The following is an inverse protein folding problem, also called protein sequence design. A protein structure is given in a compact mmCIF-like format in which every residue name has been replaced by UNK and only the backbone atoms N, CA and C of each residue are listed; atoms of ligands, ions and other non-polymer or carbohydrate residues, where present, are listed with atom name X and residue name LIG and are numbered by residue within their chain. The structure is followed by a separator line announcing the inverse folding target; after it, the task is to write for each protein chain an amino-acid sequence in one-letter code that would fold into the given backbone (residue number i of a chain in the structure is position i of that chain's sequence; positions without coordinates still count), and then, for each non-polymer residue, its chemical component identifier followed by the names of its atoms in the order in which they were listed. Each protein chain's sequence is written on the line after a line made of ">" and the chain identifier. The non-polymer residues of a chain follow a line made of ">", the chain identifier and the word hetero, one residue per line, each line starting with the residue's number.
data_IF_117730608709
#
_entry.id   IF_117730608709
#
_cell.length_a   1.000
_cell.length_b   1.000
_cell.length_c   1.000
_cell.angle_alpha   90.00
_cell.angle_beta   90.00
_cell.angle_gamma   90.00
#
_symmetry.space_group_name_H-M   'P 1'
#
loop_
_entity.id
_entity.type
_entity.pdbx_description
1 polymer ?
#
# COMPACT_ATOMS: atom_id res chain seq x y z
N UNK A 1 -43.93 -15.30 -3.75
CA UNK A 1 -43.59 -16.25 -3.95
C UNK A 1 -41.88 -16.47 -3.75
N UNK A 2 -40.80 -15.94 -4.49
CA UNK A 2 -39.57 -15.86 -4.34
C UNK A 2 -38.64 -15.84 -3.04
N UNK A 3 -38.66 -14.90 -2.21
CA UNK A 3 -38.03 -15.10 -1.06
C UNK A 3 -38.56 -16.40 -0.10
N UNK A 4 -39.59 -16.83 -0.20
CA UNK A 4 -40.25 -18.25 0.09
C UNK A 4 -38.59 -19.34 -0.46
N UNK A 5 -39.29 -19.34 -1.65
CA UNK A 5 -38.12 -20.27 -2.81
C UNK A 5 -36.91 -19.95 -1.91
N UNK A 6 -35.98 -19.11 -2.14
CA UNK A 6 -34.78 -18.37 -2.14
C UNK A 6 -34.27 -18.62 -0.15
N UNK A 7 -35.14 -18.48 0.62
CA UNK A 7 -34.91 -18.96 1.59
C UNK A 7 -34.78 -20.85 1.47
N UNK A 8 -35.75 -21.45 1.19
CA UNK A 8 -35.84 -22.60 1.12
C UNK A 8 -34.64 -23.37 0.72
N UNK A 9 -33.94 -22.60 -0.84
CA UNK A 9 -32.75 -22.92 -1.44
C UNK A 9 -31.91 -23.21 -0.58
N UNK A 10 -31.33 -21.60 0.31
CA UNK A 10 -29.98 -21.27 1.03
C UNK A 10 -30.29 -22.61 2.44
N UNK A 11 -31.44 -22.79 3.02
CA UNK A 11 -31.33 -23.65 4.17
C UNK A 11 -30.84 -24.95 3.84
N UNK A 12 -31.80 -25.25 2.47
CA UNK A 12 -31.09 -27.05 1.65
C UNK A 12 -29.88 -27.01 1.60
N UNK A 13 -29.26 -25.97 0.98
CA UNK A 13 -27.54 -25.65 0.31
C UNK A 13 -26.96 -25.54 1.93
N UNK A 14 -27.46 -24.75 2.72
CA UNK A 14 -26.49 -25.15 4.27
C UNK A 14 -26.31 -26.59 4.70
N UNK A 15 -27.95 -27.44 4.54
CA UNK A 15 -27.84 -28.38 4.85
C UNK A 15 -26.47 -29.15 4.37
N UNK A 16 -26.67 -29.35 3.02
CA UNK A 16 -26.36 -30.29 1.63
C UNK A 16 -24.76 -29.96 2.55
N UNK A 17 -24.52 -28.56 2.59
CA UNK A 17 -22.80 -28.29 2.93
C UNK A 17 -22.84 -28.83 4.32
N UNK A 18 -23.58 -28.67 5.72
CA UNK A 18 -22.55 -29.19 6.60
C UNK A 18 -23.06 -30.96 6.30
N UNK A 19 -23.54 -31.80 6.02
CA UNK A 19 -23.52 -33.06 6.10
C UNK A 19 -22.19 -33.15 5.04
N UNK A 20 -22.06 -32.89 3.98
CA UNK A 20 -20.27 -33.23 3.64
C UNK A 20 -19.32 -31.99 3.39
N UNK A 21 -18.32 -31.64 4.76
CA UNK A 21 -17.25 -30.91 4.86
C UNK A 21 -16.32 -30.40 3.72
N UNK A 22 -16.45 -31.29 2.89
CA UNK A 22 -15.78 -31.78 1.85
C UNK A 22 -16.11 -30.50 0.04
N UNK A 23 -17.48 -30.45 0.35
CA UNK A 23 -18.06 -30.36 -0.83
C UNK A 23 -17.96 -28.97 -1.00
N UNK A 24 -17.83 -28.42 -2.35
CA UNK A 24 -17.73 -27.51 -3.27
C UNK A 24 -18.99 -27.24 -4.19
N UNK A 25 -19.52 -25.54 -4.25
CA UNK A 25 -20.95 -25.48 -4.62
C UNK A 25 -20.42 -25.12 -6.06
N UNK A 26 -21.23 -25.58 -7.27
CA UNK A 26 -20.78 -24.82 -8.88
C UNK A 26 -21.01 -23.70 -8.38
N UNK A 27 -20.41 -22.48 -9.19
CA UNK A 27 -20.28 -21.66 -9.34
C UNK A 27 -20.60 -21.42 -11.24
N UNK A 28 -21.78 -20.08 -11.31
CA UNK A 28 -21.64 -19.87 -12.69
C UNK A 28 -20.88 -19.23 -13.25
N UNK A 29 -20.48 -19.31 -14.64
CA UNK A 29 -19.32 -19.19 -15.39
C UNK A 29 -19.39 -17.36 -15.63
N UNK A 30 -20.64 -17.32 -15.71
CA UNK A 30 -20.95 -15.76 -16.61
C UNK A 30 -21.95 -14.54 -15.19
N UNK A 31 -21.41 -15.05 -14.06
CA UNK A 31 -21.87 -14.12 -12.88
C UNK A 31 -23.17 -13.81 -13.25
N UNK A 32 -24.18 -14.96 -13.46
CA UNK A 32 -25.37 -14.89 -13.05
C UNK A 32 -25.84 -15.50 -12.08
N UNK A 33 -25.52 -15.14 -10.62
CA UNK A 33 -25.90 -16.02 -9.64
C UNK A 33 -27.16 -15.28 -8.98
N UNK A 34 -28.33 -16.48 -9.21
CA UNK A 34 -28.95 -16.40 -8.74
C UNK A 34 -29.11 -15.86 -6.90
N UNK A 35 -30.14 -14.99 -5.89
CA UNK A 35 -30.29 -14.64 -5.32
C UNK A 35 -29.55 -15.32 -3.45
N UNK A 36 -30.32 -16.87 -4.14
CA UNK A 36 -29.78 -17.82 -3.40
C UNK A 36 -28.20 -18.18 -3.37
N UNK A 37 -27.88 -18.54 -4.34
CA UNK A 37 -26.40 -17.80 -4.61
C UNK A 37 -25.26 -17.19 -3.83
N UNK A 38 -25.90 -15.94 -4.27
CA UNK A 38 -24.96 -14.87 -3.45
C UNK A 38 -25.33 -14.70 -2.18
N UNK A 39 -26.75 -15.56 -1.56
CA UNK A 39 -26.66 -15.45 -0.29
C UNK A 39 -25.82 -16.56 0.94
N UNK A 40 -25.08 -17.79 -0.18
CA UNK A 40 -24.37 -19.02 0.21
C UNK A 40 -23.06 -18.14 -0.24
N UNK A 41 -22.99 -17.54 -1.52
CA UNK A 41 -21.86 -16.67 -1.61
C UNK A 41 -21.26 -15.80 -0.21
N UNK A 42 -22.00 -15.27 0.71
CA UNK A 42 -21.40 -14.30 1.21
C UNK A 42 -21.83 -14.85 2.40
N UNK A 43 -22.14 -16.13 3.19
CA UNK A 43 -22.51 -16.89 4.16
C UNK A 43 -20.94 -17.61 4.28
N UNK A 44 -19.96 -17.51 3.21
CA UNK A 44 -18.66 -18.06 3.00
C UNK A 44 -17.94 -19.14 2.58
N UNK A 45 -19.50 -19.75 2.10
CA UNK A 45 -18.99 -21.27 1.34
C UNK A 45 -18.31 -21.08 -0.39
N UNK A 46 -18.09 -22.20 -0.51
CA UNK A 46 -16.82 -22.69 -1.38
C UNK A 46 -17.29 -22.58 -2.60
N UNK A 47 -17.30 -22.13 -3.57
CA UNK A 47 -17.93 -21.88 -5.38
C UNK A 47 -16.46 -22.35 -6.21
N UNK A 48 -16.72 -23.14 -6.94
CA UNK A 48 -15.78 -23.09 -7.98
C UNK A 48 -16.91 -23.34 -9.34
N UNK A 49 -15.72 -22.50 -10.22
CA UNK A 49 -16.80 -23.03 -11.98
C UNK A 49 -16.38 -24.11 -12.37
N UNK A 50 -17.02 -24.62 -12.59
CA UNK A 50 -17.24 -26.40 -12.84
C UNK A 50 -18.08 -26.42 -13.84
N UNK A 51 -17.83 -27.23 -15.27
CA UNK A 51 -19.02 -27.30 -16.27
C UNK A 51 -19.71 -28.69 -15.66
N UNK A 52 -21.01 -28.79 -15.67
CA UNK A 52 -22.13 -29.97 -15.16
C UNK A 52 -22.40 -30.53 -15.93
N UNK A 53 -21.95 -30.69 -17.43
CA UNK A 53 -21.32 -31.75 -18.53
C UNK A 53 -20.37 -33.00 -18.47
N UNK A 54 -19.52 -32.01 -17.86
CA UNK A 54 -18.18 -32.84 -17.19
C UNK A 54 -18.16 -33.49 -15.45
N UNK A 55 -19.31 -33.82 -15.33
CA UNK A 55 -19.84 -34.13 -14.05
C UNK A 55 -20.39 -35.20 -14.68
N UNK A 56 -20.60 -36.05 -13.14
CA UNK A 56 -21.59 -37.18 -12.96
C UNK A 56 -22.74 -36.82 -12.21
N UNK A 57 -24.27 -37.16 -12.30
CA UNK A 57 -25.18 -36.79 -11.25
C UNK A 57 -25.24 -37.60 -10.46
N UNK A 58 -25.33 -37.55 -9.29
CA UNK A 58 -25.84 -38.32 -8.22
C UNK A 58 -26.99 -39.27 -8.65
N UNK A 59 -27.94 -40.57 -8.13
CA UNK A 59 -28.47 -40.93 -8.41
C UNK A 59 -29.86 -40.65 -7.57
N UNK A 60 -30.88 -40.20 -8.11
CA UNK A 60 -32.03 -39.50 -7.07
C UNK A 60 -32.73 -40.63 -6.85
N UNK A 61 -33.24 -40.50 -5.55
CA UNK A 61 -34.37 -41.23 -4.89
C UNK A 61 -35.64 -41.20 -5.76
N UNK A 62 -35.67 -42.92 -6.35
CA UNK A 62 -37.24 -42.71 -7.37
C UNK A 62 -38.88 -42.37 -6.43
N UNK A 63 -39.48 -41.77 -7.19
CA UNK A 63 -40.95 -41.96 -6.52
C UNK A 63 -41.66 -42.97 -6.39
N UNK A 64 -42.11 -43.24 -5.27
CA UNK A 64 -43.13 -44.38 -5.07
C UNK A 64 -44.39 -44.05 -6.26
N UNK A 65 -44.65 -45.57 -6.74
CA UNK A 65 -46.17 -45.12 -7.32
C UNK A 65 -47.39 -44.60 -6.43
N UNK A 66 -48.09 -43.75 -6.92
CA UNK A 66 -49.11 -43.69 -6.35
C UNK A 66 -50.57 -44.64 -7.12
N UNK A 67 -51.32 -45.16 -6.38
CA UNK A 67 -52.06 -45.68 -7.05
C UNK A 67 -53.64 -45.11 -7.51
N UNK A 68 -53.74 -44.08 -7.49
CA UNK A 68 -54.58 -42.99 -7.85
C UNK A 68 -54.15 -42.55 -8.99
N UNK A 69 -52.90 -42.33 -9.65
CA UNK A 69 -52.38 -42.47 -10.45
C UNK A 69 -52.75 -43.06 -11.79
N UNK A 70 -53.03 -44.55 -11.89
CA UNK A 70 -53.10 -45.47 -12.67
C UNK A 70 -54.84 -45.84 -12.57
N UNK A 71 -55.28 -45.67 -13.78
CA UNK A 71 -56.59 -46.21 -13.86
C UNK A 71 -56.77 -47.91 -14.09
N UNK A 72 -55.55 -48.68 -14.32
CA UNK A 72 -55.40 -49.98 -14.64
C UNK A 72 -55.01 -50.48 -13.70
N UNK A 73 -54.89 -51.49 -12.52
CA UNK A 73 -54.27 -52.49 -11.81
C UNK A 73 -52.44 -52.79 -12.46
N UNK A 74 -52.90 -53.36 -13.87
CA UNK A 74 -51.85 -54.10 -14.73
C UNK A 74 -50.49 -52.63 -14.71
N UNK A 75 -51.28 -51.89 -14.71
CA UNK A 75 -50.25 -51.06 -14.90
C UNK A 75 -49.35 -50.30 -14.09
N UNK A 76 -50.51 -50.02 -12.67
CA UNK A 76 -49.72 -49.42 -11.39
C UNK A 76 -48.88 -50.75 -11.20
N UNK A 77 -49.04 -52.86 -11.62
CA UNK A 77 -48.01 -53.11 -11.37
C UNK A 77 -46.87 -53.35 -11.85
N UNK A 78 -46.72 -52.86 -12.85
CA UNK A 78 -45.54 -52.91 -13.99
C UNK A 78 -44.85 -51.41 -13.30
N UNK A 79 -45.18 -50.39 -12.58
CA UNK A 79 -44.94 -49.18 -11.88
C UNK A 79 -44.01 -49.58 -10.52
N UNK A 80 -45.18 -50.43 -9.82
CA UNK A 80 -44.16 -51.28 -8.81
C UNK A 80 -43.04 -51.85 -8.85
N UNK A 81 -42.70 -52.87 -10.17
CA UNK A 81 -42.26 -53.60 -10.38
C UNK A 81 -40.62 -52.39 -10.82
N UNK A 82 -41.03 -51.62 -11.59
CA UNK A 82 -40.08 -50.55 -12.00
C UNK A 82 -39.42 -49.76 -10.81
N UNK A 83 -40.37 -49.07 -9.91
CA UNK A 83 -40.03 -48.57 -8.86
C UNK A 83 -39.12 -49.47 -8.12
N UNK A 84 -39.38 -50.58 -7.49
CA UNK A 84 -38.71 -51.81 -7.20
C UNK A 84 -37.23 -51.96 -7.47
N UNK A 85 -36.62 -52.35 -9.00
CA UNK A 85 -35.79 -51.93 -9.36
C UNK A 85 -34.65 -50.67 -9.23
N UNK A 86 -35.76 -49.58 -9.85
CA UNK A 86 -35.25 -48.13 -9.73
C UNK A 86 -34.61 -48.39 -7.67
N UNK A 87 -35.42 -48.52 -7.13
CA UNK A 87 -34.94 -48.05 -5.91
C UNK A 87 -33.54 -49.02 -5.14
N UNK A 88 -33.48 -50.32 -5.56
CA UNK A 88 -32.23 -51.28 -5.76
C UNK A 88 -31.17 -50.84 -6.33
N UNK A 89 -31.04 -49.92 -7.49
CA UNK A 89 -30.42 -49.56 -8.37
C UNK A 89 -30.01 -48.04 -7.18
N UNK A 90 -30.86 -47.49 -6.70
CA UNK A 90 -30.20 -46.11 -6.08
C UNK A 90 -29.43 -46.20 -4.66
N UNK A 91 -29.99 -47.58 -4.24
CA UNK A 91 -28.97 -47.90 -2.71
C UNK A 91 -28.11 -48.29 -3.18
N UNK A 92 -27.71 -49.45 -4.09
CA UNK A 92 -26.98 -49.70 -4.66
C UNK A 92 -25.28 -48.82 -4.94
N UNK A 93 -25.96 -47.78 -5.92
CA UNK A 93 -25.36 -46.71 -6.66
C UNK A 93 -24.78 -45.30 -5.40
N UNK A 94 -25.89 -45.53 -4.48
CA UNK A 94 -25.58 -44.56 -3.27
C UNK A 94 -24.43 -45.31 -2.58
N UNK A 95 -24.34 -46.41 -2.39
CA UNK A 95 -23.46 -46.90 -1.46
C UNK A 95 -21.93 -47.22 -1.76
N UNK A 96 -22.02 -47.35 -3.44
CA UNK A 96 -20.46 -47.41 -3.89
C UNK A 96 -19.83 -45.99 -4.07
N UNK A 97 -20.81 -45.03 -4.32
CA UNK A 97 -20.32 -43.89 -4.46
C UNK A 97 -20.09 -43.24 -2.76
N UNK A 98 -20.51 -43.81 -1.63
CA UNK A 98 -20.19 -43.48 -0.62
C UNK A 98 -18.91 -43.83 -0.21
N UNK A 99 -19.02 -45.28 -0.76
CA UNK A 99 -17.35 -45.78 -0.50
C UNK A 99 -16.22 -44.82 -1.69
N UNK A 100 -16.50 -44.83 -2.26
CA UNK A 100 -15.80 -43.86 -3.63
C UNK A 100 -15.59 -42.56 -2.87
N UNK A 101 -16.46 -42.25 -1.95
CA UNK A 101 -16.30 -40.58 -1.41
C UNK A 101 -15.78 -40.95 -0.36
N UNK A 102 -15.50 -41.83 0.31
CA UNK A 102 -14.67 -42.08 1.94
C UNK A 102 -13.09 -42.68 1.42
N UNK A 103 -12.91 -43.23 0.30
CA UNK A 103 -11.44 -43.48 -0.40
C UNK A 103 -10.97 -42.50 -1.06
N UNK A 104 -11.28 -41.15 -1.21
CA UNK A 104 -11.28 -40.06 -1.69
C UNK A 104 -11.05 -39.84 -3.64
N UNK A 105 -11.99 -40.67 -3.83
CA UNK A 105 -11.43 -41.46 -5.36
C UNK A 105 -12.55 -40.36 -6.02
N UNK A 106 -13.50 -40.14 -5.70
CA UNK A 106 -14.71 -38.89 -6.17
C UNK A 106 -14.57 -37.68 -5.64
N UNK A 107 -14.99 -36.80 -5.66
CA UNK A 107 -14.95 -34.97 -5.18
C UNK A 107 -16.85 -34.78 -5.54
N UNK A 108 -17.27 -34.51 -4.62
CA UNK A 108 -18.36 -34.02 -4.82
C UNK A 108 -19.08 -32.34 -4.93
N UNK A 109 -19.86 -32.47 -5.84
CA UNK A 109 -20.27 -30.56 -6.40
C UNK A 109 -21.90 -30.50 -5.87
N UNK A 110 -21.85 -29.51 -5.29
CA UNK A 110 -23.71 -29.19 -5.23
C UNK A 110 -24.26 -27.90 -6.08
N UNK A 111 -25.00 -27.78 -7.10
CA UNK A 111 -25.17 -27.12 -7.93
C UNK A 111 -26.59 -26.64 -7.21
N UNK A 112 -26.98 -25.52 -7.09
CA UNK A 112 -28.25 -24.61 -6.69
C UNK A 112 -29.10 -24.20 -7.86
N UNK A 113 -30.38 -25.28 -8.24
CA UNK A 113 -31.05 -24.94 -9.38
C UNK A 113 -32.09 -24.09 -8.75
N UNK A 114 -33.01 -23.60 -9.67
CA UNK A 114 -34.19 -22.84 -9.56
C UNK A 114 -34.98 -23.82 -8.34
N UNK A 115 -34.87 -24.64 -8.46
CA UNK A 115 -36.42 -25.59 -7.82
C UNK A 115 -35.43 -26.51 -6.24
N UNK A 116 -34.44 -27.06 -6.65
CA UNK A 116 -33.63 -27.91 -5.98
C UNK A 116 -31.86 -27.77 -5.68
N UNK A 117 -31.56 -28.50 -5.23
CA UNK A 117 -30.42 -28.91 -5.31
C UNK A 117 -29.67 -30.00 -5.45
N UNK A 118 -28.89 -30.35 -6.85
CA UNK A 118 -28.61 -31.25 -7.65
C UNK A 118 -27.23 -31.69 -7.11
N UNK A 119 -26.54 -33.15 -6.59
CA UNK A 119 -25.69 -33.42 -6.71
C UNK A 119 -25.01 -33.98 -7.87
N UNK A 120 -23.45 -33.70 -7.75
CA UNK A 120 -22.80 -33.76 -9.18
C UNK A 120 -21.53 -34.82 -8.17
N UNK A 121 -20.74 -35.64 -8.78
CA UNK A 121 -19.47 -35.96 -8.81
C UNK A 121 -18.51 -35.91 -10.22
N UNK A 122 -17.31 -35.71 -9.80
CA UNK A 122 -15.92 -36.31 -9.85
C UNK A 122 -15.11 -36.85 -10.06
N UNK A 123 -14.52 -38.30 -10.87
CA UNK A 123 -13.63 -39.05 -10.30
C UNK A 123 -12.37 -38.37 -10.24
N UNK A 124 -11.50 -38.49 -9.08
CA UNK A 124 -10.25 -37.97 -8.46
C UNK A 124 -9.29 -39.10 -9.18
N UNK A 125 -8.17 -38.36 -9.88
CA UNK A 125 -6.92 -39.46 -9.84
C UNK A 125 -6.44 -39.67 -8.44
N UNK A 126 -5.53 -40.64 -8.76
CA UNK A 126 -5.24 -41.35 -7.20
C UNK A 126 -3.83 -40.10 -7.27
N UNK A 127 -3.28 -39.43 -8.22
CA UNK A 127 -2.06 -38.46 -7.55
C UNK A 127 -3.02 -37.24 -7.08
N UNK A 128 -4.08 -36.86 -7.24
CA UNK A 128 -4.80 -35.70 -6.99
C UNK A 128 -5.57 -36.08 -5.57
N UNK A 129 -5.66 -37.05 -5.42
CA UNK A 129 -6.40 -37.44 -4.20
C UNK A 129 -5.29 -37.37 -3.08
N UNK A 130 -6.22 -36.62 -2.04
CA UNK A 130 -5.94 -35.38 -0.60
C UNK A 130 -6.24 -36.10 0.08
N UNK A 131 -5.08 -36.45 1.49
CA UNK A 131 -5.76 -37.56 2.83
C UNK A 131 -6.67 -36.28 3.72
N UNK A 132 -6.94 -36.31 4.05
CA UNK A 132 -8.08 -35.59 5.31
C UNK A 132 -6.53 -34.69 6.06
N UNK A 133 -5.82 -35.14 6.76
CA UNK A 133 -4.63 -34.24 6.92
C UNK A 133 -4.23 -33.03 5.92
N UNK A 134 -4.28 -32.99 4.45
CA UNK A 134 -3.67 -32.32 3.77
C UNK A 134 -4.46 -30.98 3.83
N UNK A 135 -6.11 -31.79 3.67
CA UNK A 135 -7.28 -30.97 3.37
C UNK A 135 -7.73 -30.04 4.58
N UNK A 136 -7.25 -30.22 6.16
CA UNK A 136 -6.84 -29.63 7.17
C UNK A 136 -6.18 -28.72 7.30
N UNK A 137 -4.66 -29.22 6.70
CA UNK A 137 -3.74 -28.50 6.45
C UNK A 137 -3.55 -27.23 5.49
N UNK A 138 -4.27 -27.12 4.38
CA UNK A 138 -4.85 -26.49 2.93
C UNK A 138 -5.97 -25.30 3.40
N UNK A 139 -6.75 -25.75 4.77
CA UNK A 139 -8.44 -25.02 5.40
C UNK A 139 -7.50 -24.31 5.99
N UNK A 140 -6.43 -24.36 7.05
CA UNK A 140 -6.01 -23.76 7.97
C UNK A 140 -5.09 -22.64 7.58
N UNK A 141 -4.42 -22.88 6.78
CA UNK A 141 -3.87 -21.97 5.90
C UNK A 141 -4.15 -21.09 5.27
N UNK A 142 -5.62 -21.41 4.47
CA UNK A 142 -6.56 -20.59 3.90
C UNK A 142 -7.31 -19.68 5.07
N UNK A 143 -7.80 -20.36 5.85
CA UNK A 143 -8.53 -19.58 7.36
C UNK A 143 -6.78 -18.69 7.65
N UNK A 144 -6.10 -18.63 7.97
CA UNK A 144 -4.71 -17.70 7.96
C UNK A 144 -5.25 -16.19 7.16
N UNK A 145 -5.11 -16.45 5.88
CA UNK A 145 -4.87 -16.01 4.40
C UNK A 145 -6.36 -15.14 4.43
N UNK A 146 -7.29 -15.92 4.90
CA UNK A 146 -8.81 -14.98 4.58
C UNK A 146 -8.63 -14.03 6.14
N UNK A 147 -8.07 -14.22 7.35
CA UNK A 147 -7.62 -13.22 8.35
C UNK A 147 -7.09 -11.85 7.92
N UNK A 148 -5.90 -12.06 6.90
CA UNK A 148 -4.97 -11.04 5.97
C UNK A 148 -5.93 -10.35 4.97
N UNK A 149 -6.55 -10.98 4.51
CA UNK A 149 -7.39 -10.34 3.44
C UNK A 149 -8.28 -9.34 4.40
N UNK A 150 -9.15 -10.19 5.35
CA UNK A 150 -10.14 -8.90 5.87
C UNK A 150 -9.04 -7.67 6.55
N UNK A 151 -7.82 -7.92 7.23
CA UNK A 151 -7.26 -6.54 7.59
C UNK A 151 -6.81 -5.89 6.49
N UNK A 152 -6.20 -6.34 5.48
CA UNK A 152 -6.03 -5.41 4.13
C UNK A 152 -7.10 -5.34 3.56
N UNK A 153 -8.60 -5.46 3.33
CA UNK A 153 -9.84 -4.93 2.78
C UNK A 153 -9.69 -4.03 3.81
N UNK A 154 -9.75 -4.05 5.20
CA UNK A 154 -10.48 -3.02 6.10
C UNK A 154 -9.56 -2.03 5.77
N UNK A 155 -8.03 -1.83 5.73
CA UNK A 155 -7.47 -0.94 5.40
C UNK A 155 -7.42 -0.22 4.65
N UNK A 156 -7.52 -0.93 3.44
CA UNK A 156 -7.75 -0.07 1.79
C UNK A 156 -9.10 0.58 2.35
N UNK A 157 -10.38 0.38 2.93
CA UNK A 157 -11.03 1.05 2.67
C UNK A 157 -11.21 2.06 4.12
N UNK A 158 -10.45 2.20 5.03
CA UNK A 158 -10.30 2.73 6.09
C UNK A 158 -9.39 3.69 4.89
N UNK A 159 -8.71 3.69 4.25
CA UNK A 159 -7.94 4.60 3.71
C UNK A 159 -8.81 5.43 3.23
N UNK A 160 -9.78 4.89 2.34
CA UNK A 160 -10.34 5.93 1.21
C UNK A 160 -11.24 6.75 2.47
N UNK A 161 -11.75 6.29 3.17
CA UNK A 161 -12.24 7.01 3.93
C UNK A 161 -11.88 8.21 4.69
N UNK A 162 -10.50 7.62 5.21
CA UNK A 162 -9.54 9.09 5.54
C UNK A 162 -8.76 9.97 4.54
N UNK A 163 -8.97 9.62 3.47
CA UNK A 163 -9.63 10.55 2.23
C UNK A 163 -10.07 11.36 1.85
N UNK A 164 -11.52 10.74 1.66
CA UNK A 164 -12.60 11.56 1.40
C UNK A 164 -13.59 12.48 2.64
N UNK A 165 -13.27 12.12 3.73
CA UNK A 165 -14.20 12.50 5.01
C UNK A 165 -13.22 13.69 5.39
N UNK A 166 -13.70 14.66 5.67
CA UNK A 166 -13.18 15.32 6.54
C UNK A 166 -13.05 15.22 8.22
N UNK A 167 -12.04 15.25 8.59
CA UNK A 167 -11.99 15.02 10.39
C UNK A 167 -12.64 16.48 10.83
N UNK A 168 -13.23 16.06 11.95
CA UNK A 168 -14.20 16.76 13.04
C UNK A 168 -12.62 17.98 13.15
N UNK A 169 -13.23 19.32 13.61
CA UNK A 169 -12.57 20.28 14.50
C UNK A 169 -12.43 20.18 15.52
N UNK A 170 -11.14 18.88 15.94
CA UNK A 170 -11.02 18.78 17.54
C UNK A 170 -9.28 19.18 18.03
N UNK A 171 -9.37 19.51 18.79
CA UNK A 171 -8.06 19.01 19.65
C UNK A 171 -7.36 18.29 19.07
N UNK A 172 -5.91 18.22 19.21
CA UNK A 172 -4.79 17.24 18.93
C UNK A 172 -4.97 16.22 19.98
N UNK A 173 -5.13 14.91 20.22
CA UNK A 173 -5.93 14.37 21.36
C UNK A 173 -4.15 13.53 21.75
N UNK A 174 -3.86 12.99 23.01
CA UNK A 174 -2.56 12.53 23.50
C UNK A 174 -2.55 11.19 22.55
N UNK A 175 -3.50 9.96 21.93
CA UNK A 175 -2.89 9.40 20.84
C UNK A 175 -2.90 9.74 19.45
N UNK A 176 -3.42 10.27 19.15
CA UNK A 176 -2.61 11.25 17.85
C UNK A 176 -1.20 11.66 18.35
N UNK A 177 -0.87 12.05 19.29
CA UNK A 177 0.58 12.54 19.67
C UNK A 177 1.60 11.69 19.66
N UNK A 178 0.77 10.13 20.52
CA UNK A 178 1.27 8.95 20.44
C UNK A 178 1.45 8.22 18.98
N UNK A 179 1.03 8.21 18.12
CA UNK A 179 1.28 7.73 16.87
C UNK A 179 2.01 8.43 15.80
N UNK A 180 1.87 9.92 16.24
CA UNK A 180 2.92 10.96 15.48
C UNK A 180 4.44 10.66 15.85
N UNK A 181 4.21 10.28 17.32
CA UNK A 181 6.00 10.00 17.66
C UNK A 181 6.50 8.64 17.27
N UNK A 182 5.38 7.56 17.37
CA UNK A 182 5.95 6.40 16.92
C UNK A 182 6.35 6.34 15.44
N UNK A 183 5.98 6.87 14.69
CA UNK A 183 6.15 7.27 12.95
C UNK A 183 7.58 8.02 12.91
N UNK A 184 7.84 9.26 14.16
CA UNK A 184 9.03 10.04 14.18
C UNK A 184 10.11 9.46 14.03
N UNK A 185 9.90 8.33 15.40
CA UNK A 185 11.18 7.87 15.74
C UNK A 185 11.45 7.04 14.65
N UNK A 186 11.00 6.14 13.76
CA UNK A 186 11.73 6.01 12.24
C UNK A 186 12.99 6.90 11.86
N UNK A 187 12.95 7.73 12.21
CA UNK A 187 13.94 9.17 11.70
C UNK A 187 14.48 9.39 12.36
N UNK A 188 14.91 8.91 14.20
CA UNK A 188 15.92 9.52 14.50
C UNK A 188 17.20 9.14 14.45
N UNK A 189 17.90 9.71 15.00
CA UNK A 189 19.78 9.65 14.20
C UNK A 189 20.60 8.87 14.85
N UNK A 190 21.27 8.39 14.84
CA UNK A 190 21.91 7.31 15.75
C UNK A 190 22.33 8.06 17.15
N UNK A 191 22.62 8.90 16.61
CA UNK A 191 23.81 10.29 18.04
C UNK A 191 22.59 10.45 19.02
N UNK A 192 21.29 10.37 18.62
CA UNK A 192 19.74 10.35 19.53
C UNK A 192 19.41 9.28 20.06
N UNK A 193 20.03 8.04 19.53
CA UNK A 193 19.30 6.94 20.29
C UNK A 193 19.56 6.81 22.04
N UNK A 194 20.58 7.06 22.85
CA UNK A 194 20.62 7.03 23.95
C UNK A 194 19.55 8.19 24.63
N UNK A 195 19.29 9.34 23.93
CA UNK A 195 18.25 9.80 24.54
C UNK A 195 16.92 8.98 25.06
N UNK A 196 16.48 8.16 24.28
CA UNK A 196 15.42 7.54 24.38
C UNK A 196 15.52 5.66 24.64
N UNK A 197 16.79 5.78 25.70
CA UNK A 197 16.87 3.91 25.76
C UNK A 197 17.37 3.42 24.82
N UNK A 198 17.44 3.82 23.46
CA UNK A 198 18.17 3.12 22.44
C UNK A 198 19.44 2.53 22.50
N UNK A 199 20.15 1.54 21.79
CA UNK A 199 21.28 0.73 21.74
C UNK A 199 21.72 1.40 20.30
N UNK A 200 23.06 2.01 19.88
CA UNK A 200 23.42 2.18 18.72
C UNK A 200 23.43 0.56 17.89
N UNK A 201 22.86 -0.02 17.98
CA UNK A 201 22.68 -1.36 17.13
C UNK A 201 20.74 -1.81 17.57
N UNK A 202 20.43 -0.89 18.06
CA UNK A 202 18.79 -0.86 17.76
C UNK A 202 18.30 0.16 16.08
N UNK A 203 19.13 -0.83 15.19
CA UNK A 203 18.63 -0.21 14.15
C UNK A 203 17.63 0.24 13.65
N UNK A 204 16.52 1.20 13.02
CA UNK A 204 15.23 1.22 12.99
C UNK A 204 14.40 -0.05 12.14
N UNK A 205 14.90 -0.94 11.26
CA UNK A 205 14.79 -1.22 10.87
C UNK A 205 14.75 -3.27 11.65
N UNK A 206 15.56 -3.09 12.75
CA UNK A 206 15.41 -4.09 13.88
C UNK A 206 14.73 -3.72 15.42
N UNK A 207 13.94 -2.66 15.31
CA UNK A 207 13.38 -2.37 16.50
C UNK A 207 11.69 -2.82 16.26
N UNK A 208 10.98 -3.67 17.16
CA UNK A 208 10.11 -4.29 17.18
C UNK A 208 8.73 -3.11 17.72
N UNK A 209 7.62 -2.99 17.38
CA UNK A 209 6.60 -2.52 17.14
C UNK A 209 6.28 -2.09 18.61
N UNK A 210 6.30 -3.32 19.36
CA UNK A 210 6.29 -3.78 20.85
C UNK A 210 7.23 -2.27 21.74
N UNK A 211 8.29 -2.77 21.25
CA UNK A 211 10.12 -1.63 21.86
C UNK A 211 9.14 0.10 21.84
N UNK A 212 8.96 0.19 20.29
CA UNK A 212 8.87 1.45 19.91
C UNK A 212 7.40 1.81 20.77
N UNK A 213 6.52 1.58 20.80
CA UNK A 213 5.47 1.60 22.06
C UNK A 213 5.29 1.88 22.97
N UNK A 214 6.61 1.60 23.88
CA UNK A 214 7.08 1.27 25.31
C UNK A 214 7.50 2.77 25.31
N UNK A 215 8.72 3.03 24.50
CA UNK A 215 9.34 4.34 24.31
C UNK A 215 8.11 5.47 24.09
N UNK A 216 7.50 5.22 22.93
CA UNK A 216 6.43 6.64 22.59
C UNK A 216 5.85 6.84 24.05
N UNK A 217 5.21 6.01 24.72
CA UNK A 217 4.64 6.02 26.17
C UNK A 217 5.27 6.51 27.08
N UNK A 218 6.63 6.34 27.00
CA UNK A 218 7.11 7.21 28.30
C UNK A 218 7.84 8.24 27.90
N UNK A 219 7.56 8.64 26.93
CA UNK A 219 8.51 9.85 26.92
C UNK A 219 8.77 11.20 27.38
N UNK A 220 9.48 11.98 27.51
CA UNK A 220 9.98 13.36 28.23
C UNK A 220 9.85 14.36 27.62
N UNK A 221 9.74 15.93 27.95
CA UNK A 221 9.28 16.71 27.17
C UNK A 221 10.71 16.70 26.12
N UNK A 222 11.50 16.66 26.84
CA UNK A 222 13.20 16.53 26.43
C UNK A 222 13.30 15.74 25.18
N UNK A 223 13.02 14.70 25.49
CA UNK A 223 13.13 13.39 24.51
C UNK A 223 12.12 14.01 23.18
N UNK A 224 10.85 13.99 23.36
CA UNK A 224 10.04 14.96 22.28
C UNK A 224 10.70 15.73 21.83
N UNK A 225 11.48 16.64 21.95
CA UNK A 225 11.94 17.43 21.39
C UNK A 225 13.10 17.16 20.53
N UNK A 226 14.23 16.51 21.14
CA UNK A 226 15.30 15.86 20.26
C UNK A 226 14.39 15.02 18.70
N UNK A 227 12.91 13.70 19.38
CA UNK A 227 12.63 13.55 18.03
C UNK A 227 12.09 14.51 17.22
N UNK A 228 11.42 15.20 17.86
CA UNK A 228 10.63 16.24 16.60
C UNK A 228 12.12 16.95 15.63
N UNK A 229 13.26 17.35 16.66
CA UNK A 229 14.32 17.90 15.65
C UNK A 229 15.03 17.06 14.56
N UNK A 230 15.33 15.76 15.24
CA UNK A 230 15.47 14.81 13.96
C UNK A 230 14.49 14.51 13.24
N UNK A 231 13.49 14.56 13.24
CA UNK A 231 12.39 14.65 12.46
C UNK A 231 12.27 15.64 11.24
N UNK A 232 12.82 16.69 11.75
CA UNK A 232 12.76 17.96 11.08
C UNK A 232 14.28 18.10 9.97
N UNK A 233 15.26 17.71 10.79
CA UNK A 233 16.49 17.19 9.98
C UNK A 233 16.47 16.34 8.98
N UNK A 234 16.10 14.78 9.33
CA UNK A 234 15.61 14.13 8.25
C UNK A 234 14.60 14.95 6.85
N UNK A 235 13.71 15.44 7.73
CA UNK A 235 13.09 15.75 6.40
C UNK A 235 13.35 16.95 5.46
N UNK A 236 14.15 17.56 6.06
CA UNK A 236 14.95 19.08 5.64
C UNK A 236 15.48 18.18 4.54
N UNK A 237 16.51 17.41 5.12
CA UNK A 237 17.94 16.65 4.04
C UNK A 237 17.48 15.37 3.19
N UNK A 238 16.82 15.02 2.86
CA UNK A 238 15.63 13.44 2.58
C UNK A 238 14.97 14.60 1.41
N UNK A 239 14.43 15.70 1.26
CA UNK A 239 13.54 16.19 0.31
C UNK A 239 13.62 17.36 -0.26
N UNK A 240 15.06 18.02 0.02
CA UNK A 240 15.76 18.96 -0.21
C UNK A 240 17.01 18.75 -1.14
N UNK A 241 16.48 19.18 -2.54
CA UNK A 241 18.22 18.94 -3.25
C UNK A 241 18.89 20.19 -3.73
N UNK A 242 18.06 21.22 -3.34
CA UNK A 242 19.08 22.53 -2.97
C UNK A 242 18.31 23.48 -2.42
N UNK A 243 19.21 24.65 -2.03
CA UNK A 243 18.93 25.88 -1.26
C UNK A 243 18.04 26.82 -2.35
N UNK A 244 17.57 26.63 -3.31
CA UNK A 244 16.55 27.87 -3.86
C UNK A 244 15.20 27.50 -3.23
N UNK A 245 14.25 27.95 -3.61
CA UNK A 245 12.73 28.05 -3.75
C UNK A 245 12.72 27.96 -1.48
N UNK A 246 11.43 28.03 -1.48
CA UNK A 246 11.27 27.71 0.01
C UNK A 246 11.64 26.88 0.74
N UNK A 247 11.57 25.60 0.65
CA UNK A 247 12.04 24.85 0.80
C UNK A 247 13.37 24.29 1.15
N UNK A 248 14.30 24.90 0.17
CA UNK A 248 15.28 24.99 0.20
C UNK A 248 16.16 26.18 0.95
N UNK A 249 15.24 27.28 1.59
CA UNK A 249 15.38 28.50 1.88
C UNK A 249 15.21 27.83 3.64
N UNK A 250 14.42 27.35 3.60
CA UNK A 250 14.04 26.52 5.24
C UNK A 250 15.28 25.76 5.36
N UNK A 251 15.78 25.12 4.94
CA UNK A 251 17.27 24.14 4.94
C UNK A 251 18.32 24.75 5.64
N UNK A 252 18.46 25.97 4.52
CA UNK A 252 19.39 26.91 4.80
C UNK A 252 19.17 27.51 6.41
N UNK A 253 18.01 28.09 6.40
CA UNK A 253 17.78 28.92 8.09
C UNK A 253 18.17 28.03 9.04
N UNK A 254 17.59 26.49 9.03
CA UNK A 254 17.59 25.54 9.77
C UNK A 254 19.16 25.39 10.46
N UNK A 255 19.76 25.12 9.09
CA UNK A 255 21.35 25.10 8.83
C UNK A 255 21.67 26.08 9.91
N UNK A 256 21.79 27.46 9.10
CA UNK A 256 22.79 28.91 9.95
C UNK A 256 22.48 28.66 11.10
N UNK A 257 20.73 28.32 11.73
CA UNK A 257 20.46 28.61 13.46
C UNK A 257 21.66 27.62 14.16
N UNK A 258 21.67 26.52 13.54
CA UNK A 258 22.13 25.55 14.23
C UNK A 258 23.66 24.99 14.33
N UNK A 259 24.10 25.60 12.74
CA UNK A 259 25.14 25.12 12.78
C UNK A 259 25.87 26.41 11.60
N UNK A 260 25.97 27.77 12.16
CA UNK A 260 26.06 29.02 11.54
C UNK A 260 27.39 29.06 10.76
N UNK A 261 28.55 28.90 11.76
CA UNK A 261 29.68 28.77 11.01
C UNK A 261 29.83 27.92 9.94
N UNK A 262 29.55 26.90 9.95
CA UNK A 262 29.64 25.60 8.92
C UNK A 262 28.96 25.97 7.76
N UNK A 263 27.56 26.35 7.88
CA UNK A 263 27.20 27.10 6.73
C UNK A 263 27.68 27.86 5.68
N UNK A 264 27.85 28.94 6.56
CA UNK A 264 28.46 30.09 5.89
C UNK A 264 29.61 29.86 5.63
N UNK A 265 30.76 28.53 5.54
CA UNK A 265 32.00 28.19 4.87
C UNK A 265 31.68 27.75 3.98
N UNK A 266 30.23 26.82 3.50
CA UNK A 266 29.90 26.19 2.70
C UNK A 266 29.64 27.31 1.38
N UNK A 267 28.38 28.01 2.41
CA UNK A 267 28.36 29.01 1.20
C UNK A 267 29.05 30.10 0.82
N UNK A 268 30.05 30.45 1.09
CA UNK A 268 30.97 31.09 0.74
C UNK A 268 31.76 30.00 -0.23
N UNK A 269 32.60 29.06 0.35
CA UNK A 269 33.03 28.06 -0.84
C UNK A 269 32.24 27.93 -2.60
N UNK A 270 31.03 27.61 -2.60
CA UNK A 270 30.40 27.46 -3.40
C UNK A 270 29.84 28.96 -4.54
N UNK A 271 30.00 30.24 -3.44
CA UNK A 271 29.30 31.64 -4.04
C UNK A 271 30.91 32.05 -4.76
N UNK A 272 32.30 31.15 -4.20
CA UNK A 272 33.31 31.88 -4.99
C UNK A 272 33.38 31.07 -6.15
N UNK A 273 33.53 29.91 -5.99
CA UNK A 273 33.66 29.05 -6.99
C UNK A 273 32.96 29.49 -8.60
N UNK A 274 31.28 29.66 -7.67
CA UNK A 274 30.46 30.00 -9.21
C UNK A 274 30.45 31.52 -9.59
N UNK A 275 30.73 32.18 -8.96
CA UNK A 275 30.75 33.42 -9.15
C UNK A 275 32.04 33.60 -10.42
N UNK A 276 33.46 32.82 -9.89
CA UNK A 276 34.19 33.12 -11.25
C UNK A 276 33.92 32.33 -12.47
N UNK A 277 33.06 31.41 -12.25
CA UNK A 277 32.62 30.41 -13.45
C UNK A 277 31.66 31.80 -14.27
N UNK A 278 30.55 32.30 -13.29
CA UNK A 278 29.77 33.30 -13.86
C UNK A 278 30.05 34.77 -14.51
N UNK A 279 31.48 35.03 -14.17
CA UNK A 279 31.97 35.98 -14.54
C UNK A 279 32.60 35.74 -16.15
N UNK A 280 33.10 34.15 -16.36
CA UNK A 280 33.31 33.73 -17.54
C UNK A 280 32.58 33.87 -18.30
N UNK A 281 31.32 33.14 -17.79
CA UNK A 281 30.25 33.12 -18.64
C UNK A 281 29.55 34.93 -19.42
N UNK A 282 29.68 35.75 -18.66
CA UNK A 282 29.63 36.76 -18.84
C UNK A 282 30.25 37.50 -19.91
N UNK A 283 31.68 37.53 -19.41
CA UNK A 283 32.35 37.95 -21.02
C UNK A 283 32.55 36.85 -22.30
N UNK A 284 32.26 35.87 -22.26
CA UNK A 284 32.00 35.13 -23.20
C UNK A 284 30.46 35.58 -23.68
N UNK A 285 29.45 35.57 -23.40
CA UNK A 285 28.12 36.51 -23.76
C UNK A 285 28.49 37.77 -24.08
N UNK A 286 29.39 38.62 -23.93
CA UNK A 286 29.79 40.22 -24.20
C UNK A 286 30.27 39.92 -25.45
N UNK A 287 31.31 39.11 -26.00
CA UNK A 287 31.84 38.65 -27.09
C UNK A 287 31.11 37.98 -28.25
N UNK A 288 30.09 37.42 -28.01
CA UNK A 288 29.17 36.88 -28.68
C UNK A 288 28.29 38.25 -28.86
N UNK A 289 27.89 38.36 -28.12
CA UNK A 289 27.15 40.09 -28.37
C UNK A 289 27.60 41.01 -29.49
N UNK A 290 29.05 41.36 -29.39
CA UNK A 290 29.41 42.19 -30.11
C UNK A 290 29.47 41.57 -31.63
N UNK A 291 30.17 40.24 -31.56
CA UNK A 291 30.41 39.32 -32.77
C UNK A 291 28.87 40.02 -33.84
N UNK A 292 27.62 39.38 -33.01
CA UNK A 292 26.39 39.45 -33.37
C UNK A 292 26.18 40.89 -34.38
N UNK A 293 26.75 42.18 -33.83
CA UNK A 293 26.37 43.83 -34.08
C UNK A 293 27.21 44.09 -34.81
N UNK A 294 28.27 43.17 -35.58
CA UNK A 294 29.37 43.31 -36.96
C UNK A 294 28.19 42.45 -37.98
N UNK A 295 28.39 43.35 -39.45
CA UNK A 295 27.29 42.98 -40.13
C UNK A 295 27.81 41.57 -40.93
N UNK A 296 26.93 40.82 -41.10
CA UNK A 296 27.38 39.67 -41.92
C UNK A 296 27.96 39.89 -43.63
N UNK A 297 29.06 39.81 -43.43
CA UNK A 297 29.67 40.04 -45.05
C UNK A 297 29.25 38.75 -46.13
N UNK A 298 28.24 39.44 -47.27
CA UNK A 298 27.60 38.03 -47.99
C UNK A 298 28.40 36.70 -48.67
N UNK A 299 27.72 35.82 -48.38
CA UNK A 299 28.85 34.66 -49.18
C UNK A 299 28.96 35.03 -50.14
N UNK A 300 30.47 35.26 -51.14
CA UNK A 300 30.75 35.37 -52.42
C UNK A 300 30.83 33.66 -52.73
N UNK A 301 30.91 33.16 -53.51
CA UNK A 301 31.07 32.49 -54.96
C UNK A 301 31.79 31.07 -54.58
N UNK A 302 31.54 29.70 -54.54
CA UNK A 302 32.57 28.51 -55.64
C UNK A 302 33.33 27.56 -54.62
N UNK A 303 33.21 27.07 -54.38
CA UNK A 303 33.38 25.12 -54.35
C UNK A 303 34.90 25.12 -55.44
N UNK A 304 35.03 23.88 -54.91
CA UNK A 304 35.18 22.58 -53.98
C UNK A 304 36.70 21.87 -53.62
N UNK A 305 36.13 21.02 -52.84
CA UNK A 305 36.80 19.81 -52.60
C UNK A 305 38.29 19.50 -52.15
N UNK A 306 38.73 18.61 -50.89
CA UNK A 306 38.00 17.70 -50.68
C UNK A 306 38.85 16.58 -49.11
N UNK A 307 37.17 16.17 -48.48
CA UNK A 307 38.24 14.53 -48.20
C UNK A 307 39.24 14.24 -47.61
N UNK A 308 39.58 13.57 -46.42
CA UNK A 308 38.61 12.50 -45.98
C UNK A 308 38.89 12.16 -44.65
N UNK A 309 37.89 12.32 -43.29
CA UNK A 309 38.31 11.45 -42.14
C UNK A 309 39.12 9.46 -42.81
N UNK A 310 39.35 9.72 -41.84
CA UNK A 310 39.38 7.61 -41.34
C UNK A 310 39.81 7.50 -39.79
N UNK A 311 39.41 7.06 -39.35
CA UNK A 311 39.72 6.71 -37.70
C UNK A 311 40.66 5.57 -37.55
N UNK A 312 41.71 5.33 -36.68
CA UNK A 312 41.26 3.82 -35.93
C UNK A 312 42.07 4.39 -34.65
N UNK A 313 41.39 3.44 -33.70
CA UNK A 313 41.43 3.15 -32.36
C UNK A 313 42.93 1.93 -32.26
N UNK A 314 44.28 1.93 -31.41
CA UNK A 314 44.20 1.81 -29.83
C UNK A 314 45.51 1.39 -29.71
N UNK A 315 45.85 2.02 -28.11
CA UNK A 315 46.83 0.92 -27.50
C UNK A 315 48.11 1.20 -27.63
N UNK A 316 49.33 1.21 -26.54
CA UNK A 316 49.53 0.55 -25.22
C UNK A 316 50.19 1.57 -24.30
N UNK A 317 50.81 0.98 -23.20
CA UNK A 317 50.97 0.93 -22.06
C UNK A 317 52.40 2.05 -21.83
N UNK A 318 52.70 2.79 -20.86
CA UNK A 318 53.61 2.43 -20.13
C UNK A 318 53.76 3.59 -19.02
N UNK A 319 53.93 3.29 -17.87
CA UNK A 319 54.19 3.67 -16.69
C UNK A 319 54.99 4.26 -16.23
N UNK A 320 55.52 5.13 -15.57
CA UNK A 320 56.65 5.15 -14.84
C UNK A 320 56.07 6.83 -13.81
N UNK A 321 55.85 6.70 -13.01
CA UNK A 321 56.68 6.83 -11.44
C UNK A 321 57.17 7.87 -11.19
N UNK A 322 57.23 8.54 -10.04
CA UNK A 322 58.14 8.74 -8.72
C UNK A 322 58.08 10.22 -8.68
N UNK A 323 57.78 10.55 -7.49
CA UNK A 323 58.35 11.78 -6.34
C UNK A 323 58.19 13.06 -6.31
N UNK A 324 57.70 13.65 -5.89
CA UNK A 324 57.68 14.21 -4.21
C UNK A 324 58.87 15.70 -4.55
N UNK A 325 58.35 16.27 -3.44
CA UNK A 325 58.63 17.47 -2.81
C UNK A 325 58.52 19.23 -3.28
N UNK A 326 57.86 19.77 -2.24
CA UNK A 326 58.00 21.05 -1.78
C UNK A 326 59.31 21.48 -1.85
N UNK A 327 60.00 22.71 -1.49
CA UNK A 327 59.05 23.67 -0.72
C UNK A 327 59.12 25.07 -1.23
N UNK A 328 59.14 26.04 -1.14
CA UNK A 328 59.49 26.93 0.48
C UNK A 328 58.80 28.30 -0.24
N UNK A 329 58.09 28.82 0.69
CA UNK A 329 57.97 30.36 1.86
C UNK A 329 57.94 31.48 0.89
N UNK A 330 57.60 32.16 1.91
CA UNK A 330 58.21 33.51 2.34
C UNK A 330 57.61 34.64 1.30
N UNK A 331 56.88 36.00 1.70
CA UNK A 331 56.39 36.32 2.32
C UNK A 331 56.10 38.12 1.55
N UNK A 332 55.32 38.90 2.52
CA UNK A 332 55.10 40.50 2.01
C UNK A 332 54.54 41.24 1.28
N UNK A 333 53.50 42.10 1.41
CA UNK A 333 53.17 42.90 2.02
C UNK A 333 52.19 43.27 2.05
N UNK A 334 51.26 44.14 3.33
CA UNK A 334 50.01 44.80 3.83
C UNK A 334 50.02 46.04 2.62
N UNK A 335 49.33 47.03 1.92
CA UNK A 335 48.75 47.86 2.22
C UNK A 335 47.20 48.36 2.46
N UNK A 336 46.94 49.05 3.13
CA UNK A 336 45.20 49.62 3.23
C UNK A 336 45.15 50.51 2.21
N UNK A 337 43.44 50.87 2.41
CA UNK A 337 42.93 51.70 2.13
C UNK A 337 41.44 51.44 0.88
N UNK A 338 40.10 51.28 1.45
CA UNK A 338 39.39 52.18 2.22
C UNK A 338 38.74 52.73 0.63
N UNK A 339 37.74 52.71 0.39
CA UNK A 339 37.09 53.48 -0.27
C UNK A 339 35.27 53.03 -0.43
N UNK A 340 34.40 53.84 0.16
CA UNK A 340 32.74 53.20 0.55
C UNK A 340 32.04 53.39 -0.68
N UNK A 341 31.02 52.97 -0.73
CA UNK A 341 30.30 51.87 -2.01
C UNK A 341 29.33 53.20 -3.19
N UNK A 342 29.36 52.18 -4.70
CA UNK A 342 28.44 53.06 -5.57
C UNK A 342 27.94 51.98 -6.35
N UNK A 343 26.36 52.16 -5.35
CA UNK A 343 24.82 51.78 -5.61
C UNK A 343 24.50 51.66 -6.92
N UNK A 344 23.99 50.30 -6.96
CA UNK A 344 23.06 49.68 -8.41
C UNK A 344 21.97 48.62 -7.55
N UNK A 345 20.86 49.58 -7.15
CA UNK A 345 19.70 48.41 -7.41
C UNK A 345 19.30 47.09 -6.98
N UNK A 346 18.71 46.55 -6.37
CA UNK A 346 17.93 45.77 -5.89
C UNK A 346 16.35 46.22 -6.21
N UNK A 347 16.21 44.83 -7.05
CA UNK A 347 14.57 44.75 -7.64
C UNK A 347 13.78 43.94 -6.02
N UNK A 348 12.82 44.90 -5.67
CA UNK A 348 12.55 43.62 -3.99
C UNK A 348 11.14 43.34 -4.71
N UNK A 349 10.54 42.34 -4.37
CA UNK A 349 9.35 41.62 -4.38
C UNK A 349 8.99 41.55 -3.22
N UNK A 350 7.93 41.85 -2.36
CA UNK A 350 7.53 42.18 -0.83
C UNK A 350 7.53 41.22 -0.19
N UNK A 351 7.78 40.98 1.00
CA UNK A 351 7.43 40.57 2.46
C UNK A 351 6.12 40.61 2.41
N UNK A 352 5.50 39.79 3.56
CA UNK A 352 3.88 39.74 3.82
C UNK A 352 3.69 39.88 5.35
N UNK A 353 3.51 41.59 5.54
CA UNK A 353 3.07 42.17 7.03
C UNK A 353 2.59 41.46 7.82
N UNK A 354 3.20 41.22 8.63
CA UNK A 354 2.42 40.44 10.26
C UNK A 354 1.42 41.44 10.60
N UNK A 355 -0.27 41.34 11.01
CA UNK A 355 -1.15 41.96 11.62
C UNK A 355 -1.17 41.01 12.69
N UNK A 356 -0.86 41.73 14.03
CA UNK A 356 -1.04 41.65 15.44
C UNK A 356 -2.24 42.61 16.08
N UNK A 357 -3.34 42.47 15.99
CA UNK A 357 -4.05 44.03 16.97
C UNK A 357 -5.25 42.70 17.41
N UNK A 358 -5.07 42.73 18.73
CA UNK A 358 -6.07 42.46 20.34
C UNK A 358 -5.86 43.35 20.92
N UNK A 359 -6.62 44.42 21.83
CA UNK A 359 -7.58 44.34 22.61
C UNK A 359 -8.92 44.59 22.88
N UNK A 360 -9.89 43.93 22.95
CA UNK A 360 -10.94 44.61 24.60
C UNK A 360 -11.57 43.67 24.93
N UNK A 361 -12.09 43.43 26.48
CA UNK A 361 -12.86 42.46 27.15
C UNK A 361 -14.02 43.22 27.06
N UNK A 362 -15.42 42.38 27.02
CA UNK A 362 -16.81 43.03 28.27
C UNK A 362 -17.23 41.50 28.41
N UNK A 363 -17.50 41.45 30.01
CA UNK A 363 -17.72 40.66 30.62
C UNK A 363 -19.71 40.51 30.65
N UNK A 364 -19.88 39.45 30.80
CA UNK A 364 -21.10 38.79 31.27
C UNK A 364 -21.76 37.81 32.02
N UNK A 365 -21.41 37.60 32.67
CA UNK A 365 -22.52 36.26 33.72
C UNK A 365 -23.08 35.32 33.40
N UNK A 366 -22.72 33.64 33.96
CA UNK A 366 -23.21 32.83 34.52
C UNK A 366 -25.09 32.13 34.36
N UNK A 367 -24.82 31.41 33.62
CA UNK A 367 -25.38 30.32 34.54
C UNK A 367 -25.75 28.71 33.99
N UNK A 368 -25.19 27.59 34.85
CA UNK A 368 -24.88 26.30 34.49
C UNK A 368 -26.77 25.64 34.74
N UNK A 369 -26.64 24.39 34.46
CA UNK A 369 -27.21 23.50 34.80
C UNK A 369 -26.68 21.81 34.84
N UNK A 370 -27.21 21.51 36.13
CA UNK A 370 -26.26 20.06 36.60
C UNK A 370 -27.32 18.74 36.09
N UNK A 371 -26.72 17.92 35.48
CA UNK A 371 -27.54 17.22 34.88
C UNK A 371 -28.32 15.69 36.56
N UNK A 372 -29.48 15.92 35.15
CA UNK A 372 -31.01 14.82 35.64
C UNK A 372 -30.32 13.37 35.76
N UNK A 373 -30.29 12.58 37.06
CA UNK A 373 -30.49 11.39 37.25
C UNK A 373 -31.70 10.85 36.51
N UNK A 374 -31.55 9.42 35.62
CA UNK A 374 -31.91 8.72 35.37
C UNK A 374 -32.17 7.55 36.22
N UNK A 375 -32.90 7.00 37.44
CA UNK A 375 -33.08 6.18 38.04
C UNK A 375 -33.79 4.67 37.41
N UNK A 376 -32.98 3.55 38.19
CA UNK A 376 -33.18 2.14 37.71
C UNK A 376 -34.86 2.07 38.36
N UNK A 377 -35.80 1.16 37.93
CA UNK A 377 -36.86 0.66 38.55
C UNK A 377 -37.12 0.00 37.04
N UNK A 378 -37.82 -1.22 37.12
CA UNK A 378 -38.06 -2.53 38.08
C UNK A 378 -37.10 -3.77 37.49
#
# INVERSE_FOLDING_TARGET
>A
MEAKNTLYLVDKAQEVAQADPKLVFIGDQYGRDSEAVQKIKKAGYEFKNVQTYNLNRFPKEPTAPEASKYEKPEDLEKAQERYSKEQTYFENKTQELDSLKEQGKIRVYADIDSKDISLYYKEVNSKDTKTNEQIITDLKAKKVRNNEIAKEKTAGDIKELLRTEKLPKSDFTADEEKAMYFFMLSKLRKHSYPAVGLKENDYYGNLSDEKTQKIVANLTKEQKTVIRRDYLYSHLTERTTTVSGIQGGMMLAFATQHLPEKTATIEAQYSEEYGKKNARLDERIAGLKAQEKQPKMPLKADKPKGKAEAKAKKADKAQTAKKNATPAKVKVKEAKKEVAPKATVTDAIPTPTAVAVVPKTTTALATTPKPKAVAVAV
#
